data_IF_354325835131
#
_entry.id   IF_354325835131
#
_cell.length_a   1.000
_cell.length_b   1.000
_cell.length_c   1.000
_cell.angle_alpha   90.00
_cell.angle_beta   90.00
_cell.angle_gamma   90.00
#
_symmetry.space_group_name_H-M   'P 1'
#
loop_
_entity.id
_entity.type
_entity.pdbx_description
1 polymer ?
#
# COMPACT_ATOMS: atom_id res chain seq x y z
N UNK A 1 -2.45 3.36 -14.58
CA UNK A 1 -1.43 1.99 -13.84
C UNK A 1 -1.75 2.24 -12.83
N UNK A 2 -2.20 0.98 -12.01
CA UNK A 2 -2.30 0.36 -10.80
C UNK A 2 -1.19 -0.49 -10.60
N UNK A 3 -0.41 -0.37 -9.50
CA UNK A 3 0.99 -1.57 -9.25
C UNK A 3 0.48 -2.27 -8.41
N UNK A 4 -0.27 -3.43 -8.58
CA UNK A 4 -1.19 -4.54 -7.69
C UNK A 4 0.22 -5.03 -6.85
N UNK A 5 0.20 -5.12 -5.77
CA UNK A 5 1.44 -5.77 -5.42
C UNK A 5 1.05 -6.55 -4.19
N UNK A 6 1.38 -8.18 -4.64
CA UNK A 6 0.55 -9.04 -4.61
C UNK A 6 1.40 -9.89 -3.20
N UNK A 7 1.61 -9.20 -2.20
CA UNK A 7 2.46 -10.03 -1.16
C UNK A 7 2.16 -11.42 -0.58
N UNK A 8 2.62 -12.36 -1.06
CA UNK A 8 2.43 -13.92 -0.24
C UNK A 8 2.63 -14.24 1.08
N UNK A 9 1.99 -13.63 1.86
CA UNK A 9 1.89 -13.76 3.82
C UNK A 9 1.90 -14.70 3.92
N UNK A 10 3.16 -15.72 3.87
CA UNK A 10 2.62 -17.08 4.52
C UNK A 10 1.76 -16.76 5.55
N UNK A 11 0.55 -17.43 6.15
CA UNK A 11 -0.14 -16.96 7.35
C UNK A 11 -1.55 -16.18 6.32
N UNK A 12 -1.55 -15.94 5.50
CA UNK A 12 -2.60 -14.96 5.29
C UNK A 12 -4.44 -15.22 5.24
N UNK A 13 -4.13 -16.08 4.92
CA UNK A 13 -5.53 -17.14 4.80
C UNK A 13 -6.39 -17.65 6.71
N UNK A 14 -5.39 -18.41 6.92
CA UNK A 14 -5.36 -18.13 8.34
C UNK A 14 -5.83 -16.46 9.39
N UNK A 15 -4.89 -15.62 8.89
CA UNK A 15 -5.05 -14.35 8.99
C UNK A 15 -6.61 -13.96 8.60
N UNK A 16 -6.84 -13.98 7.71
CA UNK A 16 -7.86 -13.66 7.00
C UNK A 16 -9.13 -14.17 7.87
N UNK A 17 -9.07 -15.35 8.45
CA UNK A 17 -10.56 -16.31 8.67
C UNK A 17 -10.45 -15.03 10.25
N UNK A 18 -9.73 -15.50 11.05
CA UNK A 18 -9.35 -14.93 12.39
C UNK A 18 -9.87 -13.39 12.76
N UNK A 19 -8.97 -12.40 11.45
CA UNK A 19 -10.10 -10.97 11.21
C UNK A 19 -11.54 -11.44 11.27
N UNK A 20 -11.92 -12.01 9.80
CA UNK A 20 -13.60 -12.46 10.01
C UNK A 20 -14.47 -12.61 11.55
N UNK A 21 -13.61 -13.03 12.63
CA UNK A 21 -14.23 -13.11 13.71
C UNK A 21 -14.42 -12.61 14.70
N UNK A 22 -13.09 -11.51 14.58
CA UNK A 22 -13.02 -10.19 15.12
C UNK A 22 -14.02 -9.20 15.22
N UNK A 23 -13.89 -8.24 16.23
CA UNK A 23 -15.29 -7.25 16.65
C UNK A 23 -14.56 -6.04 15.21
N UNK A 24 -15.55 -5.38 14.84
CA UNK A 24 -16.42 -4.51 14.18
C UNK A 24 -15.32 -2.96 14.24
N UNK A 25 -15.05 -2.72 15.55
CA UNK A 25 -13.99 -1.90 16.16
C UNK A 25 -12.51 -1.90 15.32
N UNK A 26 -12.22 -3.37 15.75
CA UNK A 26 -10.59 -3.70 15.06
C UNK A 26 -10.27 -3.56 13.57
N UNK A 27 -11.55 -4.27 13.18
CA UNK A 27 -11.75 -4.02 11.29
C UNK A 27 -11.65 -2.40 10.99
N UNK A 28 -11.80 -1.49 11.63
CA UNK A 28 -11.79 -0.18 11.45
C UNK A 28 -10.60 0.36 11.85
N UNK A 29 -10.06 -0.38 13.02
CA UNK A 29 -8.71 0.06 13.54
C UNK A 29 -7.93 -0.16 12.42
N UNK A 30 -7.25 -1.08 11.80
CA UNK A 30 -6.33 -1.77 11.15
C UNK A 30 -6.88 -1.16 9.36
N UNK A 31 -8.26 -1.11 8.95
CA UNK A 31 -8.57 -0.26 8.01
C UNK A 31 -8.22 1.01 7.85
N UNK A 32 -8.25 1.91 9.06
CA UNK A 32 -7.22 3.41 9.33
C UNK A 32 -6.00 2.94 9.26
N UNK A 33 -5.17 2.23 9.41
CA UNK A 33 -3.98 2.12 9.75
C UNK A 33 -3.36 2.40 8.67
N UNK A 34 -3.74 0.99 7.77
CA UNK A 34 -3.83 0.82 6.41
C UNK A 34 -4.09 1.95 5.36
N UNK A 35 -5.08 2.77 5.63
CA UNK A 35 -5.08 3.92 4.96
C UNK A 35 -4.49 5.10 5.49
N UNK A 36 -3.60 5.12 6.08
CA UNK A 36 -2.75 6.17 6.76
C UNK A 36 -1.73 5.79 6.10
N UNK A 37 -0.96 4.37 6.30
CA UNK A 37 0.00 3.56 5.33
C UNK A 37 -0.07 4.22 4.03
N UNK A 38 -1.08 3.94 3.20
CA UNK A 38 -1.35 3.95 1.77
C UNK A 38 -0.80 5.34 1.45
N UNK A 39 -1.49 6.40 2.38
CA UNK A 39 -1.79 7.57 2.25
C UNK A 39 -0.28 8.26 2.13
N UNK A 40 0.35 7.98 3.04
CA UNK A 40 2.45 8.28 3.26
C UNK A 40 3.04 7.63 2.01
N UNK A 41 2.73 6.40 1.35
CA UNK A 41 3.47 6.09 0.31
C UNK A 41 2.91 6.98 -1.02
N UNK A 42 2.01 6.82 -1.15
CA UNK A 42 1.41 8.29 -2.18
C UNK A 42 2.01 9.51 -1.84
N UNK A 43 1.67 10.36 -0.36
CA UNK A 43 2.60 11.91 -0.68
C UNK A 43 4.05 11.41 -0.96
N UNK A 44 4.97 9.96 -0.61
CA UNK A 44 6.63 10.11 -1.03
C UNK A 44 6.37 9.89 -2.69
N UNK A 45 5.69 8.90 -3.21
CA UNK A 45 5.67 9.01 -4.40
C UNK A 45 5.19 10.36 -5.63
N UNK A 46 4.50 11.68 -4.64
CA UNK A 46 4.50 12.40 -5.25
C UNK A 46 5.64 12.97 -5.16
N UNK A 47 6.65 13.09 -4.16
CA UNK A 47 8.04 14.14 -3.73
C UNK A 47 8.89 13.27 -4.89
N UNK A 48 8.90 11.95 -5.55
CA UNK A 48 9.74 11.27 -6.55
C UNK A 48 9.52 11.35 -7.59
N UNK A 49 8.11 11.80 -7.79
CA UNK A 49 7.57 11.80 -8.97
C UNK A 49 8.14 12.92 -9.73
N UNK A 50 8.86 12.99 -11.12
CA UNK A 50 9.36 13.99 -11.95
C UNK A 50 8.18 15.00 -12.78
N UNK A 51 8.40 15.86 -12.24
CA UNK A 51 8.20 16.97 -13.14
C UNK A 51 8.12 18.45 -13.84
N UNK A 52 7.01 17.73 -15.23
CA UNK A 52 7.08 18.43 -16.26
C UNK A 52 6.19 19.81 -16.07
N UNK A 53 4.67 19.32 -16.44
CA UNK A 53 3.38 20.10 -16.28
C UNK A 53 2.81 19.76 -14.83
N UNK A 54 3.47 18.85 -14.06
CA UNK A 54 2.82 18.59 -12.65
C UNK A 54 1.47 17.50 -13.12
N UNK A 55 0.93 17.34 -14.13
CA UNK A 55 0.15 16.57 -14.48
C UNK A 55 0.13 14.89 -13.90
N UNK A 56 1.59 13.89 -14.05
CA UNK A 56 1.72 12.87 -13.53
C UNK A 56 1.80 12.94 -11.79
N UNK A 57 2.32 14.18 -11.08
CA UNK A 57 2.11 13.97 -9.61
C UNK A 57 0.45 13.96 -9.24
N UNK A 58 0.07 15.03 -9.98
CA UNK A 58 -1.61 15.12 -9.64
C UNK A 58 -2.54 13.93 -9.51
N UNK A 59 -2.03 13.08 -10.52
CA UNK A 59 -2.80 11.67 -10.75
C UNK A 59 -2.14 10.14 -10.18
N UNK A 60 -1.33 10.69 -9.03
CA UNK A 60 -1.10 9.89 -8.27
C UNK A 60 -1.85 9.35 -7.20
N UNK A 61 -2.31 8.39 -6.90
CA UNK A 61 -3.83 8.47 -6.01
C UNK A 61 -3.21 7.00 -5.26
N UNK A 62 -4.04 6.39 -3.88
CA UNK A 62 -4.03 5.67 -3.52
C UNK A 62 -5.32 5.42 -3.13
N UNK A 63 -5.94 4.02 -3.06
CA UNK A 63 -7.18 3.77 -2.35
C UNK A 63 -6.74 2.43 -1.18
N UNK A 64 -7.72 2.33 -0.68
CA UNK A 64 -8.21 0.86 0.46
C UNK A 64 -9.27 0.65 -0.10
N UNK A 65 -9.45 -0.73 0.08
CA UNK A 65 -10.71 -1.50 -0.62
C UNK A 65 -10.44 -2.61 0.25
N UNK A 66 -11.12 -3.15 1.35
CA UNK A 66 -11.49 -4.07 2.42
C UNK A 66 -10.09 -4.09 3.01
N UNK A 67 -9.05 -4.96 2.60
CA UNK A 67 -7.68 -5.17 3.41
C UNK A 67 -6.18 -4.81 2.04
N UNK A 68 -6.90 -4.33 1.05
CA UNK A 68 -5.85 -4.11 -0.36
C UNK A 68 -5.64 -2.72 -0.61
N UNK A 69 -4.35 -2.49 -0.20
CA UNK A 69 -4.29 -0.78 -0.78
C UNK A 69 -3.36 -0.67 -1.85
N UNK A 70 -4.37 -0.17 -2.88
CA UNK A 70 -4.00 0.00 -4.31
C UNK A 70 -3.24 1.65 -4.14
N UNK A 71 -1.97 1.67 -4.71
CA UNK A 71 -1.50 2.64 -5.13
C UNK A 71 -1.12 2.68 -6.42
N UNK A 72 -1.45 3.75 -7.41
CA UNK A 72 -1.20 3.97 -8.57
C UNK A 72 -1.35 5.32 -9.12
N UNK A 73 -1.03 5.42 -10.58
CA UNK A 73 -1.49 7.13 -11.57
C UNK A 73 -2.26 6.46 -12.15
N UNK A 74 -2.90 7.86 -12.47
CA UNK A 74 -4.03 7.87 -13.99
C UNK A 74 -3.54 8.59 -15.23
N UNK A 75 -2.18 8.95 -15.27
CA UNK A 75 -1.62 9.68 -16.21
C UNK A 75 -1.32 8.06 -17.17
N UNK A 76 -1.70 8.14 -18.26
CA UNK A 76 -1.56 7.07 -19.15
C UNK A 76 -0.29 6.87 -19.49
N UNK A 77 0.61 7.39 -19.48
CA UNK A 77 2.33 7.40 -19.68
C UNK A 77 3.09 6.90 -18.19
N UNK A 78 2.47 6.81 -16.76
CA UNK A 78 3.08 6.60 -15.76
C UNK A 78 3.60 5.39 -15.68
N UNK A 79 3.19 4.37 -16.54
CA UNK A 79 4.30 3.07 -16.51
C UNK A 79 5.45 3.36 -17.29
N UNK A 80 5.45 4.18 -18.01
CA UNK A 80 6.55 4.27 -19.24
C UNK A 80 7.58 5.29 -18.12
N UNK A 81 7.24 6.48 -17.36
CA UNK A 81 7.94 7.02 -16.55
C UNK A 81 8.85 5.94 -15.28
N UNK A 82 7.86 4.96 -14.62
CA UNK A 82 8.63 4.03 -13.62
C UNK A 82 9.27 2.99 -14.21
N UNK A 83 8.96 2.75 -15.67
CA UNK A 83 9.83 1.79 -15.72
C UNK A 83 10.96 1.84 -16.76
N UNK A 84 10.77 2.61 -17.23
CA UNK A 84 11.42 3.29 -18.95
C UNK A 84 11.16 2.79 -20.11
N UNK A 85 11.80 3.27 -21.22
CA UNK A 85 11.42 2.33 -22.28
C UNK A 85 12.73 2.41 -22.79
N UNK A 86 12.72 1.64 -24.10
CA UNK A 86 13.71 0.94 -25.03
C UNK A 86 15.05 2.57 -25.55
N UNK A 87 14.10 4.57 -25.41
CA UNK A 87 14.75 5.44 -25.93
C UNK A 87 14.84 6.32 -24.09
N UNK A 88 13.79 5.90 -23.31
CA UNK A 88 14.11 6.68 -22.08
C UNK A 88 14.71 5.63 -20.91
N UNK A 89 15.47 6.13 -20.27
CA UNK A 89 15.90 5.93 -18.56
C UNK A 89 14.42 5.46 -17.92
N UNK A 90 14.20 4.70 -16.83
CA UNK A 90 13.23 4.57 -15.88
C UNK A 90 14.05 5.76 -14.65
N UNK A 91 12.16 6.53 -14.29
CA UNK A 91 12.43 7.18 -13.50
C UNK A 91 11.36 6.92 -12.60
N UNK A 92 11.77 5.86 -11.75
CA UNK A 92 10.66 5.06 -10.65
C UNK A 92 10.39 6.20 -9.25
N UNK A 93 8.83 6.37 -9.06
CA UNK A 93 8.16 6.75 -8.50
C UNK A 93 7.39 6.27 -7.07
N UNK A 94 7.16 5.43 -7.77
CA UNK A 94 5.71 4.47 -6.78
C UNK A 94 6.69 3.35 -6.06
N UNK A 95 7.27 2.41 -6.89
CA UNK A 95 8.18 1.45 -6.45
C UNK A 95 9.27 2.27 -5.51
N UNK A 96 10.02 2.99 -5.59
CA UNK A 96 10.85 3.61 -4.30
C UNK A 96 9.86 3.81 -2.91
N UNK A 97 8.98 4.57 -3.30
CA UNK A 97 7.91 5.08 -2.17
C UNK A 97 7.37 3.67 -1.33
N UNK A 98 6.90 2.61 -2.13
CA UNK A 98 6.66 1.48 -1.77
C UNK A 98 7.28 1.05 -0.73
N UNK A 99 8.53 0.42 -1.09
CA UNK A 99 10.33 0.30 -0.57
C UNK A 99 10.38 0.23 0.76
N UNK A 100 10.24 2.12 0.72
CA UNK A 100 10.86 2.88 1.93
C UNK A 100 9.76 2.64 2.95
N UNK A 101 8.49 2.47 2.66
CA UNK A 101 7.65 2.30 3.90
C UNK A 101 7.02 0.59 3.89
N UNK A 102 7.59 -0.37 3.60
CA UNK A 102 7.65 -1.74 3.29
C UNK A 102 7.54 -1.98 5.34
N UNK A 103 8.94 -1.66 5.87
CA UNK A 103 9.13 -1.92 7.08
C UNK A 103 7.71 -1.29 8.34
N UNK A 104 7.07 -0.59 7.56
CA UNK A 104 6.18 0.38 8.53
C UNK A 104 4.65 -0.43 8.11
N UNK A 105 4.50 -1.13 7.07
CA UNK A 105 3.37 -1.94 7.00
C UNK A 105 3.56 -3.08 7.58
N UNK A 106 4.92 -4.02 7.90
CA UNK A 106 4.80 -4.84 8.53
C UNK A 106 4.81 -5.07 9.82
N UNK A 107 4.79 -3.38 10.67
CA UNK A 107 4.97 -3.52 11.96
C UNK A 107 3.36 -2.98 12.12
N UNK A 108 2.69 -2.88 11.02
CA UNK A 108 1.00 -1.99 11.73
C UNK A 108 0.11 -4.10 11.26
N UNK A 109 0.97 -4.85 10.49
CA UNK A 109 0.29 -5.96 10.28
C UNK A 109 0.82 -6.94 11.63
N UNK A 110 1.37 -7.09 11.76
CA UNK A 110 2.43 -7.71 13.41
C UNK A 110 1.52 -7.03 14.29
N UNK A 111 1.38 -5.67 14.44
CA UNK A 111 0.14 -5.36 15.98
C UNK A 111 -1.18 -5.64 15.60
N UNK A 112 -1.75 -5.80 14.07
CA UNK A 112 -3.01 -6.38 13.85
C UNK A 112 -3.19 -7.78 14.60
N UNK A 113 -1.94 -8.36 13.90
CA UNK A 113 -2.14 -9.96 14.80
C UNK A 113 -1.64 -10.21 16.10
N UNK A 114 -1.08 -9.50 17.18
CA UNK A 114 -0.63 -9.76 18.18
C UNK A 114 -2.26 -9.17 19.58
N UNK A 115 -2.67 -8.17 18.73
CA UNK A 115 -4.46 -7.43 19.19
C UNK A 115 -5.81 -8.39 18.86
N UNK A 116 -5.61 -9.14 17.61
CA UNK A 116 -6.28 -10.82 17.70
C UNK A 116 -6.32 -11.31 18.36
N UNK A 117 -4.88 -11.97 18.29
CA UNK A 117 -4.81 -12.84 19.25
C UNK A 117 -4.78 -12.40 21.12
N UNK A 118 -4.59 -11.42 21.45
CA UNK A 118 -5.10 -10.97 22.51
C UNK A 118 -6.51 -11.25 22.79
N UNK A 119 -7.53 -10.84 21.89
CA UNK A 119 -8.80 -11.04 22.26
C UNK A 119 -9.25 -12.01 21.87
N UNK A 120 -8.59 -12.67 20.71
CA UNK A 120 -9.01 -14.25 20.65
C UNK A 120 -8.69 -15.49 21.93
N UNK A 121 -7.92 -14.70 23.14
CA UNK A 121 -7.48 -15.64 24.05
C UNK A 121 -6.81 -16.51 23.83
N UNK A 122 -5.58 -16.38 22.59
CA UNK A 122 -5.00 -17.23 22.02
C UNK A 122 -3.36 -16.32 22.72
N UNK A 123 -2.25 -17.31 22.71
CA UNK A 123 -0.85 -17.20 23.14
C UNK A 123 -0.77 -16.21 21.87
#
# INVERSE_FOLDING_TARGET
MALEITCYLEGAEEFRQAMQQLDSAMQKYVHELLAGWAENVKALAKQLAPVRTGYLRSSIYAKVHDWVAEIGAEATYALFVEFGTRRMQAQPFIYPALQEHLPQLEQIILEAIDQAKAEAGLP
#
